data_IF_713227867242
#
_entry.id   IF_713227867242
#
_cell.length_a   1.000
_cell.length_b   1.000
_cell.length_c   1.000
_cell.angle_alpha   90.00
_cell.angle_beta   90.00
_cell.angle_gamma   90.00
#
_symmetry.space_group_name_H-M   'P 1'
#
loop_
_entity.id
_entity.type
_entity.pdbx_description
1 polymer ?
#
# COMPACT_ATOMS: atom_id res chain seq x y z
N UNK A 1 5.88 15.93 -11.80
CA UNK A 1 4.95 14.60 -12.94
C UNK A 1 4.01 13.40 -11.80
N UNK A 2 2.39 13.85 -12.16
CA UNK A 2 1.35 13.68 -11.99
C UNK A 2 0.12 12.95 -12.39
N UNK A 3 1.23 11.37 -12.16
CA UNK A 3 0.59 10.24 -13.11
C UNK A 3 -0.82 9.81 -12.49
N UNK A 4 -1.55 10.05 -11.44
CA UNK A 4 -2.56 9.54 -10.94
C UNK A 4 -3.39 10.55 -9.98
N UNK A 5 -3.72 11.75 -10.35
CA UNK A 5 -4.25 12.34 -10.35
C UNK A 5 -5.89 12.08 -10.73
N UNK A 6 -6.98 11.29 -10.20
CA UNK A 6 -8.00 11.33 -10.57
C UNK A 6 -8.68 12.77 -9.70
N UNK A 7 -8.65 13.87 -10.85
CA UNK A 7 -8.57 15.26 -10.99
C UNK A 7 -9.62 15.41 -9.84
N UNK A 8 -8.99 16.16 -8.54
CA UNK A 8 -9.35 16.29 -7.03
C UNK A 8 -9.99 15.53 -6.02
N UNK A 9 -9.73 14.22 -6.95
CA UNK A 9 -9.68 12.77 -5.56
C UNK A 9 -8.93 12.55 -4.32
N UNK A 10 -7.38 12.88 -4.93
CA UNK A 10 -6.53 12.82 -4.05
C UNK A 10 -6.04 14.18 -3.72
N UNK A 11 -6.37 14.54 -2.39
CA UNK A 11 -6.31 16.01 -1.51
C UNK A 11 -5.04 16.46 -0.93
N UNK A 12 -4.26 14.86 -1.30
CA UNK A 12 -3.17 15.52 -0.17
C UNK A 12 -2.17 14.20 -0.17
N UNK A 13 -0.86 14.56 -0.37
CA UNK A 13 0.23 13.22 -0.61
C UNK A 13 1.37 13.38 0.09
N UNK A 14 0.93 12.40 1.58
CA UNK A 14 1.96 12.73 2.10
C UNK A 14 3.53 11.87 2.36
N UNK A 15 3.55 11.12 1.33
CA UNK A 15 4.78 10.41 0.93
C UNK A 15 6.09 10.62 1.24
N UNK A 16 6.59 9.58 2.72
CA UNK A 16 8.28 9.88 2.75
C UNK A 16 8.78 8.89 1.89
N UNK A 17 9.46 9.30 0.68
CA UNK A 17 11.03 8.18 0.40
C UNK A 17 12.09 8.13 1.13
N UNK A 18 12.31 7.37 1.42
CA UNK A 18 13.80 6.71 3.00
C UNK A 18 14.61 5.79 1.94
N UNK A 19 15.88 6.37 1.50
CA UNK A 19 16.71 5.47 0.71
C UNK A 19 17.60 5.03 1.95
N UNK A 20 17.70 3.62 1.53
CA UNK A 20 18.38 2.72 2.41
C UNK A 20 19.73 2.38 1.59
N UNK A 21 20.19 1.27 2.26
CA UNK A 21 21.97 0.98 1.64
C UNK A 21 21.35 0.31 0.55
N UNK A 22 20.57 -0.76 0.60
CA UNK A 22 20.30 -1.52 -0.62
C UNK A 22 18.53 -1.66 -0.73
N UNK A 23 17.77 -0.10 -0.15
CA UNK A 23 16.43 -0.22 -0.60
C UNK A 23 16.14 0.91 -0.55
N UNK A 24 14.79 0.78 -1.17
CA UNK A 24 13.84 2.04 -1.01
C UNK A 24 12.38 2.10 0.11
N UNK A 25 12.54 2.64 0.97
CA UNK A 25 11.12 2.58 1.63
C UNK A 25 10.52 3.81 1.69
N UNK A 26 9.40 3.53 0.99
CA UNK A 26 8.27 4.62 1.22
C UNK A 26 6.99 4.50 2.08
N UNK A 27 6.82 5.75 3.11
CA UNK A 27 5.71 5.71 3.76
C UNK A 27 5.12 6.83 4.18
N UNK A 28 3.94 6.56 4.56
CA UNK A 28 3.09 8.20 4.84
C UNK A 28 1.55 7.81 4.79
N UNK A 29 0.81 8.81 4.09
CA UNK A 29 -0.43 8.83 4.40
C UNK A 29 -0.65 9.93 3.17
N UNK A 30 -1.56 8.76 1.90
CA UNK A 30 -2.08 9.64 1.02
C UNK A 30 -4.02 9.87 1.85
N UNK A 31 -4.12 10.89 1.36
CA UNK A 31 -5.49 11.30 1.84
C UNK A 31 -6.38 12.10 0.30
N UNK A 32 -7.82 11.03 0.91
CA UNK A 32 -8.67 11.36 -0.83
C UNK A 32 -10.01 12.14 -0.10
N UNK A 33 -10.56 12.67 -1.28
CA UNK A 33 -12.27 12.99 -0.77
C UNK A 33 -13.07 12.28 0.06
N UNK A 34 -14.06 12.57 0.35
CA UNK A 34 -14.48 12.36 1.35
C UNK A 34 -14.29 11.36 2.71
N UNK A 35 -13.44 12.04 3.19
CA UNK A 35 -12.63 11.57 4.52
C UNK A 35 -11.46 10.22 4.32
N UNK A 36 -11.53 9.54 3.28
CA UNK A 36 -10.85 8.42 2.60
C UNK A 36 -8.98 8.56 3.40
N UNK A 37 -8.12 7.92 3.68
CA UNK A 37 -6.87 7.79 4.16
C UNK A 37 -6.56 6.29 3.51
N UNK A 38 -5.05 6.34 3.13
CA UNK A 38 -4.47 5.51 2.86
C UNK A 38 -3.31 5.08 3.32
N UNK A 39 -2.78 4.42 4.66
CA UNK A 39 -1.36 4.42 4.84
C UNK A 39 -0.92 3.69 4.16
N UNK A 40 0.18 4.22 3.91
CA UNK A 40 1.49 3.38 2.96
C UNK A 40 2.40 2.97 3.67
N UNK A 41 3.04 1.22 3.55
CA UNK A 41 4.44 1.06 3.60
C UNK A 41 4.76 0.42 2.65
N UNK A 42 5.67 0.73 1.59
CA UNK A 42 6.51 0.16 0.56
C UNK A 42 7.82 -0.02 0.66
N UNK A 43 7.97 -1.18 0.80
CA UNK A 43 10.13 -1.53 0.39
C UNK A 43 9.86 -1.98 -0.79
N UNK A 44 10.95 -1.42 -1.64
CA UNK A 44 11.48 -1.87 -2.90
C UNK A 44 13.16 -1.75 -2.29
N UNK A 45 13.45 -3.01 -2.87
CA UNK A 45 14.86 -3.69 -3.10
C UNK A 45 15.38 -3.11 -3.90
N UNK A 46 16.82 -2.96 -4.23
CA UNK A 46 17.10 -2.51 -5.26
C UNK A 46 17.94 -3.60 -5.24
N UNK A 47 17.87 -4.05 -6.96
CA UNK A 47 18.59 -5.58 -7.26
C UNK A 47 20.17 -5.14 -8.52
N UNK A 48 19.99 -3.68 -8.78
CA UNK A 48 20.85 -3.37 -9.75
C UNK A 48 21.50 -1.70 -9.44
N UNK A 49 22.41 -1.94 -8.81
CA UNK A 49 23.45 0.16 -8.80
C UNK A 49 23.99 0.63 -10.04
N UNK A 50 24.54 -0.26 -10.76
CA UNK A 50 25.53 -0.01 -11.85
C UNK A 50 24.73 1.75 -12.84
N UNK A 51 23.23 1.89 -12.80
CA UNK A 51 22.83 3.09 -13.67
C UNK A 51 22.05 3.97 -12.83
N UNK A 52 22.01 5.30 -13.42
CA UNK A 52 21.29 6.06 -13.19
C UNK A 52 20.07 6.10 -12.78
N UNK A 53 19.30 4.53 -13.72
CA UNK A 53 17.62 4.25 -13.68
C UNK A 53 17.65 2.84 -12.74
N UNK A 54 17.97 2.94 -11.22
CA UNK A 54 18.47 1.54 -10.47
C UNK A 54 17.24 0.62 -10.81
N UNK A 55 17.58 -0.72 -11.10
CA UNK A 55 16.31 -1.69 -11.13
C UNK A 55 15.99 -2.15 -9.61
N UNK A 56 14.63 -2.09 -9.72
CA UNK A 56 14.08 -2.56 -7.73
C UNK A 56 12.84 -3.17 -7.98
N UNK A 57 12.97 -4.28 -7.02
CA UNK A 57 11.98 -4.84 -6.73
C UNK A 57 10.85 -4.52 -5.53
N UNK A 58 10.06 -4.58 -5.84
CA UNK A 58 8.64 -4.75 -4.20
C UNK A 58 8.82 -6.23 -3.48
N UNK A 59 9.12 -5.91 -2.46
CA UNK A 59 9.66 -6.81 -1.23
C UNK A 59 8.85 -7.03 -0.70
N UNK A 60 7.96 -6.08 -0.20
CA UNK A 60 6.92 -6.06 0.66
C UNK A 60 6.20 -4.71 0.70
N UNK A 61 5.07 -4.79 1.11
CA UNK A 61 4.05 -3.57 1.04
C UNK A 61 2.60 -3.90 2.73
N UNK A 62 1.90 -2.94 2.44
CA UNK A 62 0.68 -2.53 3.16
C UNK A 62 0.25 -1.53 2.95
N UNK A 63 -0.96 -1.49 2.26
CA UNK A 63 -1.71 -0.30 2.22
C UNK A 63 -2.71 -0.67 2.73
N UNK A 64 -3.11 0.17 4.04
CA UNK A 64 -4.32 -0.05 4.57
C UNK A 64 -5.87 1.57 4.27
N UNK A 65 -6.72 0.84 3.77
CA UNK A 65 -7.29 2.16 3.54
C UNK A 65 -8.36 2.23 4.64
N UNK A 66 -8.60 3.36 4.71
CA UNK A 66 -9.51 3.88 6.19
C UNK A 66 -10.18 4.85 6.42
N UNK A 67 -11.30 5.18 6.69
CA UNK A 67 -12.46 6.34 6.64
C UNK A 67 -12.40 6.86 7.75
N UNK A 68 -11.99 8.30 7.94
CA UNK A 68 -11.38 9.15 9.06
C UNK A 68 -12.87 9.20 9.93
N UNK A 69 -12.57 8.95 11.56
CA UNK A 69 -13.42 8.78 12.08
C UNK A 69 -14.48 7.35 12.41
N UNK A 70 -14.67 6.87 11.23
CA UNK A 70 -15.01 5.05 11.68
C UNK A 70 -14.20 4.17 11.55
N UNK A 71 -13.00 3.89 11.15
CA UNK A 71 -12.14 3.09 11.02
C UNK A 71 -11.60 2.09 9.86
N UNK A 72 -11.06 1.27 9.87
CA UNK A 72 -10.18 0.16 8.62
C UNK A 72 -11.83 -0.26 7.29
N UNK A 73 -11.47 0.07 6.35
CA UNK A 73 -12.62 -0.46 5.27
C UNK A 73 -11.87 -1.73 5.13
N UNK A 74 -10.38 -1.41 3.92
CA UNK A 74 -9.93 -3.07 3.89
C UNK A 74 -8.53 -2.48 3.38
N UNK A 75 -7.62 -3.74 3.79
CA UNK A 75 -6.19 -3.51 3.76
C UNK A 75 -5.16 -4.63 2.68
N UNK A 76 -4.18 -4.08 1.89
CA UNK A 76 -3.77 -4.63 1.02
C UNK A 76 -2.41 -4.83 1.90
N UNK A 77 -2.25 -6.69 1.80
CA UNK A 77 -0.83 -6.81 2.02
C UNK A 77 0.00 -7.92 1.71
N UNK A 78 0.97 -7.62 1.34
CA UNK A 78 2.55 -8.75 1.03
C UNK A 78 2.52 -9.84 1.21
N UNK A 79 2.61 -10.86 0.83
CA UNK A 79 3.17 -12.43 1.61
C UNK A 79 3.96 -11.80 2.57
N UNK A 80 3.88 -12.13 3.77
CA UNK A 80 4.85 -12.33 4.87
C UNK A 80 5.08 -13.63 5.43
N UNK A 81 6.17 -13.72 6.08
CA UNK A 81 6.52 -15.54 6.15
C UNK A 81 6.19 -16.29 7.50
N UNK A 82 5.49 -15.35 8.59
CA UNK A 82 5.03 -16.00 9.88
C UNK A 82 2.91 -16.36 9.78
N UNK A 83 2.28 -15.93 8.96
CA UNK A 83 1.19 -16.35 8.95
C UNK A 83 0.63 -16.22 7.17
N UNK A 84 0.67 -15.57 6.09
CA UNK A 84 0.12 -15.52 4.67
C UNK A 84 1.21 -15.88 3.87
N UNK A 85 1.63 -16.70 2.89
CA UNK A 85 2.39 -16.50 1.76
C UNK A 85 2.22 -15.96 0.52
N UNK A 86 1.06 -15.72 0.75
CA UNK A 86 0.51 -14.68 -0.73
C UNK A 86 -0.58 -13.51 -0.63
N UNK A 87 -0.27 -12.65 -1.53
CA UNK A 87 -0.81 -11.56 -1.60
C UNK A 87 -2.23 -11.95 -1.16
N UNK A 88 -2.42 -10.75 -0.12
CA UNK A 88 -4.12 -11.42 -0.20
C UNK A 88 -4.80 -9.39 0.99
N UNK A 89 -5.96 -9.42 0.86
CA UNK A 89 -6.67 -7.99 1.22
C UNK A 89 -7.32 -8.81 2.35
N UNK A 90 -7.62 -8.18 3.68
CA UNK A 90 -8.18 -7.89 4.82
C UNK A 90 -9.33 -7.00 4.27
N UNK A 91 -10.57 -7.26 4.15
CA UNK A 91 -11.57 -6.21 4.04
C UNK A 91 -12.09 -6.55 5.86
N UNK A 92 -13.01 -5.39 6.16
CA UNK A 92 -13.23 -4.99 7.72
C UNK A 92 -14.98 -4.33 7.45
N UNK A 93 -15.50 -5.05 8.42
CA UNK A 93 -17.10 -4.16 8.74
C UNK A 93 -16.96 -2.94 9.44
N UNK A 94 -16.99 -2.09 9.18
CA UNK A 94 -16.30 -0.49 9.48
C UNK A 94 -17.76 -0.29 10.20
N UNK A 95 -18.69 -0.51 9.80
CA UNK A 95 -20.07 -0.58 11.16
C UNK A 95 -20.22 -1.15 11.99
N UNK A 96 -19.65 -2.66 12.05
CA UNK A 96 -19.85 -3.42 13.11
C UNK A 96 -18.23 -3.60 14.35
N UNK A 97 -18.11 -2.79 14.10
CA UNK A 97 -17.11 -2.66 15.44
C UNK A 97 -15.39 -2.98 14.62
N UNK A 98 -15.49 -2.68 13.09
CA UNK A 98 -13.81 -2.83 12.39
C UNK A 98 -13.27 -4.10 12.85
N UNK A 99 -14.12 -5.17 12.79
CA UNK A 99 -13.43 -6.94 12.73
C UNK A 99 -13.16 -7.01 11.60
N UNK A 100 -12.21 -7.89 10.77
CA UNK A 100 -11.80 -8.22 9.49
C UNK A 100 -13.52 -9.30 9.51
N UNK A 101 -13.76 -8.93 8.22
CA UNK A 101 -14.73 -10.12 7.98
C UNK A 101 -14.35 -10.96 6.48
N UNK A 102 -13.73 -10.63 6.03
CA UNK A 102 -12.91 -11.36 5.01
C UNK A 102 -11.51 -11.75 4.75
N UNK A 103 -10.65 -12.63 4.73
CA UNK A 103 -9.53 -12.17 3.93
C UNK A 103 -9.36 -13.03 2.76
N UNK A 104 -9.26 -12.37 1.54
CA UNK A 104 -9.35 -12.76 0.03
C UNK A 104 -7.61 -12.86 -0.39
N UNK A 105 -7.27 -13.98 -0.93
CA UNK A 105 -6.01 -14.35 -1.33
C UNK A 105 -6.18 -13.79 -3.05
N UNK A 106 -5.03 -13.36 -3.50
CA UNK A 106 -5.03 -12.39 -4.76
C UNK A 106 -4.09 -13.44 -5.46
N UNK A 107 -4.29 -14.07 -6.24
CA UNK A 107 -3.66 -15.42 -6.87
C UNK A 107 -3.69 -14.65 -8.47
N UNK A 108 -4.05 -13.63 -8.81
CA UNK A 108 -3.51 -13.10 -10.17
C UNK A 108 -2.39 -12.45 -9.93
N UNK A 109 -1.53 -12.06 -10.97
CA UNK A 109 -0.68 -10.99 -10.35
C UNK A 109 -0.79 -9.39 -11.32
N UNK A 110 -2.08 -9.50 -12.13
CA UNK A 110 -2.46 -8.44 -12.19
C UNK A 110 -3.36 -7.79 -11.70
N UNK A 111 -3.85 -8.35 -10.27
CA UNK A 111 -4.42 -7.87 -9.19
C UNK A 111 -3.80 -7.50 -8.05
N UNK A 112 -2.73 -7.76 -8.16
CA UNK A 112 -2.03 -6.98 -7.29
C UNK A 112 -1.81 -5.70 -7.08
N UNK A 113 -2.03 -5.21 -5.86
CA UNK A 113 -1.97 -3.50 -5.84
C UNK A 113 -0.46 -2.99 -6.17
N UNK A 114 -0.44 -1.76 -7.28
CA UNK A 114 1.02 -1.13 -6.89
C UNK A 114 0.72 0.07 -6.84
N UNK A 115 1.31 0.52 -5.35
CA UNK A 115 1.57 2.28 -5.79
C UNK A 115 2.86 2.61 -6.09
N UNK A 116 2.85 2.99 -7.39
CA UNK A 116 4.01 3.03 -8.07
C UNK A 116 3.59 4.02 -9.43
#
# INVERSE_FOLDING_TARGET
MHKYKCDGFVIYEGLLITPLRKAILITGTIECSGGLKVEVQKRLDILDQEDRNPLVQTVSYSYNVFLTGVGNVFRYDSPHKDHNQQHHVHRYDVLNAGNTVAVTYIGDEENIPTLG
#
